data_IF_080317981841
#
_entry.id   IF_080317981841
#
_cell.length_a   1.000
_cell.length_b   1.000
_cell.length_c   1.000
_cell.angle_alpha   90.00
_cell.angle_beta   90.00
_cell.angle_gamma   90.00
#
_symmetry.space_group_name_H-M   'P 1'
#
loop_
_entity.id
_entity.type
_entity.pdbx_description
1 polymer ?
#
# COMPACT_ATOMS: atom_id res chain seq x y z
N UNK A 1 -53.81 -4.55 -21.59
CA UNK A 1 -53.17 -4.73 -20.80
C UNK A 1 -51.85 -5.37 -21.20
N UNK A 2 -51.31 -4.22 -21.40
CA UNK A 2 -49.76 -4.15 -21.59
C UNK A 2 -48.77 -4.14 -20.58
N UNK A 3 -48.07 -5.38 -20.72
CA UNK A 3 -46.93 -5.53 -19.64
C UNK A 3 -45.39 -4.45 -20.37
N UNK A 4 -45.38 -3.91 -19.42
CA UNK A 4 -43.88 -2.72 -20.07
C UNK A 4 -42.77 -3.95 -18.86
N UNK A 5 -42.31 -4.58 -19.97
CA UNK A 5 -40.75 -5.16 -19.50
C UNK A 5 -39.92 -4.32 -18.99
N UNK A 6 -39.71 -3.67 -17.80
CA UNK A 6 -38.73 -2.90 -17.17
C UNK A 6 -37.43 -3.80 -17.13
N UNK A 7 -36.53 -3.48 -18.12
CA UNK A 7 -35.08 -3.53 -18.00
C UNK A 7 -34.31 -3.35 -16.96
N UNK A 8 -34.41 -4.33 -16.11
CA UNK A 8 -33.90 -4.67 -14.47
C UNK A 8 -32.22 -5.22 -15.22
N UNK A 9 -31.71 -4.23 -14.94
CA UNK A 9 -30.13 -4.37 -14.92
C UNK A 9 -29.70 -4.39 -13.96
N UNK A 10 -29.51 -6.34 -13.56
CA UNK A 10 -28.57 -7.07 -12.05
C UNK A 10 -27.45 -6.31 -12.32
N UNK A 11 -27.03 -5.09 -12.12
CA UNK A 11 -25.54 -4.56 -12.09
C UNK A 11 -25.03 -5.35 -10.93
N UNK A 12 -24.15 -6.30 -10.95
CA UNK A 12 -23.46 -7.57 -9.64
C UNK A 12 -22.19 -6.35 -9.79
N UNK A 13 -22.37 -4.94 -9.05
CA UNK A 13 -21.06 -4.26 -8.55
C UNK A 13 -20.26 -4.73 -7.34
N UNK A 14 -19.75 -5.60 -7.64
CA UNK A 14 -18.73 -6.24 -6.45
C UNK A 14 -17.85 -5.29 -6.68
N UNK A 15 -17.65 -3.97 -6.29
CA UNK A 15 -16.73 -3.03 -6.28
C UNK A 15 -16.52 -3.29 -4.58
N UNK A 16 -15.05 -3.96 -4.68
CA UNK A 16 -14.47 -4.05 -3.35
C UNK A 16 -14.34 -2.73 -3.28
N UNK A 17 -14.89 -1.50 -2.42
CA UNK A 17 -14.36 -0.35 -2.21
C UNK A 17 -12.74 -0.29 -0.69
N UNK A 18 -11.62 0.49 -1.36
CA UNK A 18 -10.95 -0.02 0.14
C UNK A 18 -11.53 0.84 1.10
N UNK A 19 -11.26 0.07 2.02
CA UNK A 19 -11.57 0.23 3.12
C UNK A 19 -11.17 1.99 4.01
N UNK A 20 -9.51 1.72 3.13
CA UNK A 20 -9.21 3.21 3.32
C UNK A 20 -7.75 3.11 2.19
N UNK A 21 -7.44 4.62 1.85
CA UNK A 21 -7.02 5.03 0.76
C UNK A 21 -6.31 6.13 1.11
N UNK A 22 -5.52 6.18 0.80
CA UNK A 22 -4.12 7.72 1.52
C UNK A 22 -3.36 7.75 0.69
N UNK A 23 -2.69 9.42 0.20
CA UNK A 23 -2.00 9.57 -0.40
C UNK A 23 -0.12 9.57 0.18
N UNK A 24 0.66 8.37 0.04
CA UNK A 24 1.94 8.32 0.51
C UNK A 24 2.89 8.82 -0.63
N UNK A 25 4.06 8.98 0.13
CA UNK A 25 4.97 8.70 -0.50
C UNK A 25 5.94 7.40 -0.41
N UNK A 26 6.02 6.63 -1.60
CA UNK A 26 6.85 4.80 -1.66
C UNK A 26 7.97 5.18 -1.45
N UNK A 27 8.76 5.15 -0.69
CA UNK A 27 10.51 5.56 -0.90
C UNK A 27 11.08 4.33 -1.15
N UNK A 28 10.42 2.90 -1.01
CA UNK A 28 11.72 2.02 -2.03
C UNK A 28 10.50 0.69 -0.94
N UNK A 29 11.03 -0.57 -1.56
CA UNK A 29 11.38 -1.86 -1.19
C UNK A 29 12.39 -2.43 -0.14
N UNK A 30 12.90 -2.86 0.60
CA UNK A 30 14.23 -3.92 1.18
C UNK A 30 13.61 -5.32 1.39
N UNK A 31 14.54 -6.34 0.80
CA UNK A 31 14.69 -7.65 1.48
C UNK A 31 15.53 -7.83 2.63
N UNK A 32 14.76 -8.37 3.86
CA UNK A 32 15.11 -8.87 4.75
C UNK A 32 16.41 -9.43 4.61
N UNK A 33 17.96 -8.63 5.28
CA UNK A 33 19.13 -9.36 5.44
C UNK A 33 19.36 -10.31 6.04
N UNK A 34 19.43 -11.70 5.57
CA UNK A 34 19.31 -13.30 6.19
C UNK A 34 20.14 -13.06 7.30
N UNK A 35 21.13 -12.51 7.61
CA UNK A 35 21.96 -12.58 8.85
C UNK A 35 21.51 -11.55 9.84
N UNK A 36 20.67 -10.87 10.07
CA UNK A 36 20.04 -10.08 10.70
C UNK A 36 18.74 -11.05 11.66
N UNK A 37 18.95 -10.82 13.09
CA UNK A 37 18.02 -11.30 13.95
C UNK A 37 16.92 -10.38 14.81
N UNK A 38 15.44 -10.18 14.51
CA UNK A 38 14.50 -9.60 15.34
C UNK A 38 14.23 -8.27 14.45
N UNK A 39 13.81 -6.75 15.07
CA UNK A 39 13.65 -5.78 14.59
C UNK A 39 14.57 -4.57 13.95
N UNK A 40 15.72 -4.97 14.17
CA UNK A 40 16.85 -3.98 13.99
C UNK A 40 16.76 -4.79 12.19
N UNK A 41 16.81 -6.21 11.78
CA UNK A 41 16.88 -6.77 10.69
C UNK A 41 15.51 -5.83 9.19
N UNK A 42 14.90 -5.33 9.89
CA UNK A 42 14.26 -4.70 9.16
C UNK A 42 13.88 -3.03 9.17
N UNK A 43 14.75 -2.69 10.38
CA UNK A 43 14.68 -1.20 10.39
C UNK A 43 15.70 -1.01 10.40
N UNK A 44 17.22 -1.44 9.90
CA UNK A 44 18.57 -0.88 9.49
C UNK A 44 18.20 -0.82 8.24
N UNK A 45 17.92 -1.82 7.18
CA UNK A 45 17.97 -1.19 5.89
C UNK A 45 17.31 -0.18 5.50
N UNK A 46 16.42 0.53 6.18
CA UNK A 46 15.07 1.34 6.01
C UNK A 46 15.53 2.95 6.30
N UNK A 47 16.67 2.42 7.65
CA UNK A 47 17.42 3.74 8.35
C UNK A 47 18.71 4.20 7.51
N UNK A 48 19.17 2.83 7.28
CA UNK A 48 20.52 3.22 6.09
C UNK A 48 20.16 3.45 4.36
N UNK A 49 18.89 3.66 4.19
CA UNK A 49 18.39 4.25 3.03
C UNK A 49 17.43 5.25 3.06
N UNK A 50 16.96 5.62 4.22
CA UNK A 50 16.67 6.90 4.25
C UNK A 50 17.08 7.34 5.36
N UNK A 51 18.33 7.82 6.03
CA UNK A 51 18.78 8.54 7.15
C UNK A 51 18.38 9.42 7.77
N UNK A 52 17.50 9.45 8.81
CA UNK A 52 16.49 10.67 9.50
C UNK A 52 17.69 11.98 10.05
N UNK A 53 18.51 12.05 9.59
CA UNK A 53 19.74 13.07 9.97
C UNK A 53 19.70 14.25 9.18
N UNK A 54 19.29 14.36 8.04
CA UNK A 54 19.62 15.50 7.02
C UNK A 54 18.48 16.05 6.82
N UNK A 55 18.26 17.33 6.80
CA UNK A 55 17.35 18.04 5.71
C UNK A 55 17.33 17.54 4.31
N UNK A 56 17.66 16.55 3.84
CA UNK A 56 17.31 16.30 2.43
C UNK A 56 16.09 15.81 2.78
N UNK A 57 15.87 16.19 1.25
CA UNK A 57 14.11 15.75 0.79
C UNK A 57 14.44 14.66 0.06
N UNK A 58 13.52 13.44 1.25
CA UNK A 58 13.17 12.33 1.09
C UNK A 58 12.40 12.55 -0.17
N UNK A 59 13.34 11.20 -1.42
CA UNK A 59 12.94 11.30 -2.64
C UNK A 59 11.94 9.81 -2.95
N UNK A 60 10.98 10.14 -3.23
CA UNK A 60 10.18 8.91 -3.33
C UNK A 60 8.83 8.96 -4.92
N UNK A 61 8.46 7.84 -4.98
CA UNK A 61 7.27 7.67 -5.35
C UNK A 61 5.72 8.12 -5.00
N UNK A 62 5.25 8.87 -5.38
CA UNK A 62 4.33 9.79 -5.18
C UNK A 62 3.66 8.71 -5.70
N UNK A 63 2.54 7.90 -4.32
CA UNK A 63 1.45 6.67 -4.65
C UNK A 63 0.32 7.12 -3.97
N UNK A 64 -0.79 5.88 -4.05
CA UNK A 64 -1.74 5.81 -3.25
C UNK A 64 -1.78 4.41 -2.45
N UNK A 65 -1.78 4.31 -1.27
CA UNK A 65 -1.60 2.81 -0.74
C UNK A 65 -3.59 2.78 -0.63
N UNK A 66 -3.80 1.57 -0.64
CA UNK A 66 -5.14 1.35 -0.13
C UNK A 66 -5.40 0.01 -0.03
N UNK A 67 -6.54 -0.05 1.22
CA UNK A 67 -6.74 -1.38 2.26
C UNK A 67 -7.93 -1.79 1.77
N UNK A 68 -7.98 -3.21 1.86
CA UNK A 68 -8.94 -3.66 1.33
C UNK A 68 -9.22 -5.31 2.30
N UNK A 69 -9.95 -5.48 2.83
CA UNK A 69 -10.71 -6.74 3.60
C UNK A 69 -9.36 -8.25 3.24
N UNK A 70 -8.96 -8.21 1.80
CA UNK A 70 -7.95 -9.29 2.34
C UNK A 70 -6.21 -9.12 1.50
N UNK A 71 -6.66 -7.83 1.11
CA UNK A 71 -5.09 -6.62 0.50
C UNK A 71 -5.00 -5.90 0.56
N UNK A 72 -3.18 -5.50 0.89
CA UNK A 72 -3.20 -3.89 0.23
C UNK A 72 -2.31 -3.81 -1.10
N UNK A 73 -3.05 -2.47 -1.15
CA UNK A 73 -2.90 -2.11 -2.76
C UNK A 73 -1.90 -0.95 -2.82
N UNK A 74 -0.64 -0.69 -3.53
CA UNK A 74 0.12 0.35 -3.94
C UNK A 74 -0.10 0.81 -5.37
N UNK A 75 -0.23 1.78 -5.87
CA UNK A 75 -0.48 2.39 -6.93
C UNK A 75 0.23 3.79 -7.46
N UNK A 76 0.79 3.79 -8.56
CA UNK A 76 1.87 5.02 -8.53
C UNK A 76 0.75 6.03 -8.69
N UNK A 77 1.01 7.54 -8.59
CA UNK A 77 0.33 8.32 -8.96
C UNK A 77 0.40 8.60 -10.32
N UNK A 78 1.68 8.74 -10.69
CA UNK A 78 2.16 8.63 -12.08
C UNK A 78 1.53 7.81 -13.33
N UNK A 79 1.19 6.65 -12.99
CA UNK A 79 1.02 5.05 -13.52
C UNK A 79 -0.13 4.56 -12.65
N UNK A 80 -1.30 4.66 -12.58
CA UNK A 80 -2.47 4.25 -12.08
C UNK A 80 -2.74 2.97 -12.42
N UNK A 81 -2.37 2.18 -13.50
CA UNK A 81 -2.49 0.66 -14.43
C UNK A 81 -1.32 0.05 -13.67
N UNK A 82 -0.46 0.52 -12.87
CA UNK A 82 0.32 -0.75 -12.15
C UNK A 82 0.10 -0.35 -10.66
N UNK A 83 -0.61 -1.85 -10.44
CA UNK A 83 -0.70 -1.98 -9.40
C UNK A 83 -0.02 -3.09 -8.61
N UNK A 84 0.73 -2.51 -7.72
CA UNK A 84 1.33 -3.56 -6.71
C UNK A 84 0.29 -4.14 -5.55
N UNK A 85 0.37 -5.27 -5.81
CA UNK A 85 -0.88 -6.16 -4.57
C UNK A 85 -0.24 -7.08 -3.70
N UNK A 86 -0.11 -6.77 -2.35
CA UNK A 86 0.04 -7.36 -1.11
C UNK A 86 -0.86 -8.23 0.01
N UNK A 87 -0.89 -9.78 -0.29
CA UNK A 87 -2.41 -10.08 -0.02
C UNK A 87 -2.22 -10.25 1.42
N UNK A 88 -3.23 -9.82 2.64
CA UNK A 88 -2.63 -9.65 4.14
C UNK A 88 -2.67 -10.90 4.66
N UNK A 89 -2.78 -12.40 3.86
CA UNK A 89 -2.13 -13.14 4.56
C UNK A 89 -0.62 -13.46 4.19
N UNK A 90 -0.45 -13.01 3.83
CA UNK A 90 1.39 -12.92 2.99
C UNK A 90 2.00 -12.51 4.32
N UNK A 91 1.49 -10.96 4.98
CA UNK A 91 1.62 -10.09 6.31
C UNK A 91 1.79 -10.01 7.39
N UNK A 92 3.43 -10.36 7.59
CA UNK A 92 4.17 -11.03 8.71
C UNK A 92 4.18 -9.89 10.08
N UNK A 93 4.40 -8.81 9.58
CA UNK A 93 4.80 -7.71 10.21
C UNK A 93 4.64 -5.99 9.73
N UNK A 94 3.46 -5.13 10.43
CA UNK A 94 4.03 -3.54 9.92
C UNK A 94 4.32 -3.20 11.23
N UNK A 95 5.00 -2.04 10.70
CA UNK A 95 5.50 -1.01 11.93
C UNK A 95 5.29 0.11 11.01
N UNK A 96 5.18 1.44 12.18
CA UNK A 96 4.95 2.92 12.45
C UNK A 96 6.43 3.35 12.91
N UNK A 97 7.06 3.88 12.12
CA UNK A 97 7.96 4.61 13.13
C UNK A 97 7.30 6.07 13.89
N UNK A 98 7.43 6.05 14.86
CA UNK A 98 6.93 7.18 16.10
C UNK A 98 7.95 7.58 16.13
N UNK A 99 9.09 7.92 15.89
CA UNK A 99 10.15 9.14 16.04
C UNK A 99 9.58 10.12 15.00
N UNK A 100 8.88 10.61 14.04
CA UNK A 100 7.91 11.64 13.91
C UNK A 100 6.70 12.24 14.06
N UNK A 101 6.26 12.00 15.30
CA UNK A 101 5.28 12.07 16.22
C UNK A 101 5.80 13.18 17.05
#
# INVERSE_FOLDING_TARGET
>A
MTYRKTDVKMVFVNETHPLLARRVLYIGSSVPRETATGLEAVQQPLRDRYPVNDESNIEGIDSVISVFDDSIQLKYVSDPDQVIHFPITSLTLLLYDVSQL
#
